data_IF_918825887291
#
_entry.id   IF_918825887291
#
_cell.length_a   1.000
_cell.length_b   1.000
_cell.length_c   1.000
_cell.angle_alpha   90.00
_cell.angle_beta   90.00
_cell.angle_gamma   90.00
#
_symmetry.space_group_name_H-M   'P 1'
#
loop_
_entity.id
_entity.type
_entity.pdbx_description
1 polymer ?
#
# COMPACT_ATOMS: atom_id res chain seq x y z
N UNK A 1 -30.33 -15.64 -2.30
CA UNK A 1 -29.30 -16.11 -1.18
C UNK A 1 -28.46 -16.14 -1.62
N UNK A 2 -27.32 -14.88 -1.38
CA UNK A 2 -25.98 -14.88 -1.25
C UNK A 2 -24.90 -15.68 -0.24
N UNK A 3 -25.07 -16.63 -1.68
CA UNK A 3 -23.68 -17.90 -0.94
C UNK A 3 -22.50 -17.23 -0.20
N UNK A 4 -22.29 -17.24 0.68
CA UNK A 4 -21.11 -16.38 1.51
C UNK A 4 -20.18 -17.06 0.32
N UNK A 5 -19.31 -15.95 0.11
CA UNK A 5 -18.19 -16.07 -1.02
C UNK A 5 -16.96 -16.84 0.29
N UNK A 6 -16.73 -17.66 -0.57
CA UNK A 6 -15.64 -18.69 0.22
C UNK A 6 -14.35 -18.28 0.51
N UNK A 7 -13.99 -18.04 1.60
CA UNK A 7 -12.34 -17.48 1.31
C UNK A 7 -11.56 -18.04 0.48
N UNK A 8 -11.58 -19.16 -0.05
CA UNK A 8 -10.61 -19.43 -1.35
C UNK A 8 -11.10 -18.69 -2.24
N UNK A 9 -12.48 -18.45 -2.85
CA UNK A 9 -12.75 -17.58 -3.72
C UNK A 9 -12.41 -16.44 -3.87
N UNK A 10 -12.18 -15.44 -2.90
CA UNK A 10 -11.99 -14.23 -2.63
C UNK A 10 -10.32 -14.34 -2.49
N UNK A 11 -9.63 -14.92 -2.13
CA UNK A 11 -8.38 -15.19 -1.72
C UNK A 11 -7.62 -15.35 -3.28
N UNK A 12 -8.39 -16.05 -4.38
CA UNK A 12 -8.36 -16.10 -5.81
C UNK A 12 -7.94 -14.82 -6.25
N UNK A 13 -9.44 -14.30 -6.05
CA UNK A 13 -9.74 -13.16 -6.58
C UNK A 13 -8.57 -12.04 -6.35
N UNK A 14 -8.26 -11.93 -4.91
CA UNK A 14 -6.97 -10.93 -4.57
C UNK A 14 -6.05 -11.28 -5.17
N UNK A 15 -5.44 -12.36 -5.80
CA UNK A 15 -4.14 -12.58 -6.24
C UNK A 15 -4.01 -12.61 -7.68
N UNK A 16 -5.38 -12.92 -8.63
CA UNK A 16 -5.97 -12.48 -9.93
C UNK A 16 -6.06 -10.94 -9.63
N UNK A 17 -6.48 -9.87 -8.97
CA UNK A 17 -6.46 -8.74 -9.47
C UNK A 17 -5.12 -7.59 -9.00
N UNK A 18 -4.10 -8.37 -8.02
CA UNK A 18 -2.83 -8.07 -8.03
C UNK A 18 -2.00 -8.35 -9.31
N UNK A 19 -2.02 -9.47 -9.69
CA UNK A 19 -1.20 -9.75 -10.80
C UNK A 19 -1.27 -8.68 -12.39
N UNK A 20 -3.23 -8.28 -11.85
CA UNK A 20 -3.48 -7.73 -13.25
C UNK A 20 -3.24 -6.16 -12.90
N UNK A 21 -2.78 -5.95 -11.36
CA UNK A 21 -2.25 -4.48 -11.18
C UNK A 21 -0.99 -4.58 -11.46
N UNK A 22 -0.33 -5.01 -11.23
CA UNK A 22 1.07 -5.24 -11.31
C UNK A 22 1.57 -5.11 -12.56
N UNK A 23 0.53 -6.01 -14.08
CA UNK A 23 0.93 -5.97 -15.20
C UNK A 23 0.75 -4.21 -16.05
N UNK A 24 -0.27 -3.74 -15.02
CA UNK A 24 -0.62 -2.65 -15.29
C UNK A 24 0.38 -1.17 -15.13
N UNK A 25 0.85 -1.65 -13.72
CA UNK A 25 1.80 -0.53 -13.19
C UNK A 25 3.01 -1.00 -13.69
N UNK A 26 3.42 -1.84 -14.70
CA UNK A 26 4.83 -2.03 -15.51
C UNK A 26 4.87 -1.12 -16.64
N UNK A 27 3.19 -1.17 -17.64
CA UNK A 27 2.84 -0.56 -18.58
C UNK A 27 2.94 1.28 -17.97
N UNK A 28 2.31 1.55 -17.61
CA UNK A 28 2.61 3.13 -16.43
C UNK A 28 3.78 2.99 -16.20
N UNK A 29 4.75 2.81 -15.59
CA UNK A 29 5.89 2.88 -14.91
C UNK A 29 6.55 3.04 -16.44
N UNK A 30 6.60 2.29 -17.36
CA UNK A 30 7.63 2.24 -18.83
C UNK A 30 6.84 3.99 -19.40
N UNK A 31 5.39 4.17 -19.65
CA UNK A 31 5.08 5.07 -19.97
C UNK A 31 6.05 6.64 -19.06
N UNK A 32 5.88 6.43 -18.06
CA UNK A 32 5.98 7.20 -17.01
C UNK A 32 7.69 7.78 -17.55
N UNK A 33 8.73 7.12 -18.06
CA UNK A 33 9.81 6.43 -18.34
C UNK A 33 10.18 7.16 -19.90
N UNK A 34 9.46 6.24 -20.34
CA UNK A 34 9.85 7.02 -21.98
C UNK A 34 9.22 7.76 -22.86
N UNK A 35 7.86 8.45 -22.68
CA UNK A 35 7.36 9.60 -23.24
C UNK A 35 6.38 10.27 -21.88
N UNK A 36 6.53 11.59 -21.88
CA UNK A 36 5.43 12.51 -21.59
C UNK A 36 4.76 13.27 -23.06
N UNK A 37 5.18 12.95 -24.42
CA UNK A 37 4.47 13.55 -25.26
C UNK A 37 3.37 12.53 -25.73
N UNK A 38 3.26 12.10 -25.70
CA UNK A 38 1.55 10.31 -25.79
C UNK A 38 0.45 10.73 -25.04
N UNK A 39 0.27 11.91 -24.30
CA UNK A 39 -0.48 12.03 -23.42
C UNK A 39 -2.19 11.21 -23.77
N UNK A 40 -2.30 10.71 -24.96
CA UNK A 40 -4.00 10.01 -25.41
C UNK A 40 -3.82 8.43 -24.10
N UNK A 41 -2.82 7.85 -24.26
CA UNK A 41 -2.79 6.37 -23.78
C UNK A 41 -2.48 6.68 -21.83
N UNK A 42 -2.02 7.63 -21.71
CA UNK A 42 -1.83 8.02 -20.19
C UNK A 42 -3.50 8.39 -19.24
N UNK A 43 -4.16 8.41 -20.01
CA UNK A 43 -5.14 8.89 -19.49
C UNK A 43 -6.35 7.74 -19.43
N UNK A 44 -5.97 6.60 -20.16
CA UNK A 44 -6.73 5.37 -19.89
C UNK A 44 -6.39 4.48 -19.23
N UNK A 45 -5.07 4.68 -18.97
CA UNK A 45 -4.61 3.46 -17.72
C UNK A 45 -4.44 4.21 -15.91
N UNK A 46 -4.67 5.46 -16.09
CA UNK A 46 -4.69 5.84 -14.54
C UNK A 46 -6.02 5.63 -14.07
N UNK A 47 -7.32 5.70 -14.87
CA UNK A 47 -8.55 5.12 -13.69
C UNK A 47 -8.65 3.63 -14.30
N UNK A 48 -8.24 3.07 -15.28
CA UNK A 48 -8.01 2.13 -14.88
C UNK A 48 -7.71 1.08 -13.62
N UNK A 49 -6.38 1.43 -13.15
CA UNK A 49 -5.65 1.10 -12.20
C UNK A 49 -6.08 1.73 -11.13
N UNK A 50 -6.89 3.12 -11.23
CA UNK A 50 -7.67 3.33 -9.74
C UNK A 50 -8.98 2.63 -9.63
N UNK A 51 -9.23 1.97 -10.55
CA UNK A 51 -10.41 0.68 -10.66
C UNK A 51 -9.97 -0.58 -10.27
N UNK A 52 -8.70 -0.85 -10.61
CA UNK A 52 -8.45 -1.84 -10.33
C UNK A 52 -7.90 -1.85 -8.33
N UNK A 53 -7.75 -0.66 -7.89
CA UNK A 53 -7.15 -0.71 -6.57
C UNK A 53 -8.20 -0.75 -5.96
N UNK A 54 -9.57 -0.39 -6.18
CA UNK A 54 -10.68 0.05 -5.78
C UNK A 54 -11.46 -1.25 -5.61
N UNK A 55 -10.98 -1.90 -6.52
CA UNK A 55 -11.78 -3.50 -6.63
C UNK A 55 -10.81 -4.60 -5.46
N UNK A 56 -9.87 -4.55 -5.83
CA UNK A 56 -8.84 -4.88 -4.30
C UNK A 56 -8.98 -4.44 -3.29
N UNK A 57 -9.46 -3.51 -3.05
CA UNK A 57 -9.24 -2.98 -1.66
C UNK A 57 -11.12 -3.44 -1.14
N UNK A 58 -11.84 -3.30 -1.89
CA UNK A 58 -13.57 -4.17 -1.90
C UNK A 58 -12.94 -5.98 -1.08
N UNK A 59 -11.98 -6.76 -2.07
CA UNK A 59 -11.75 -7.44 -2.10
C UNK A 59 -11.37 -8.19 -0.44
N UNK A 60 -10.23 -6.90 0.04
CA UNK A 60 -9.48 -7.10 0.82
C UNK A 60 -10.43 -6.29 1.98
N UNK A 61 -11.90 -5.86 2.21
CA UNK A 61 -12.58 -5.60 3.33
C UNK A 61 -13.34 -6.68 3.39
N UNK A 62 -14.61 -7.41 2.18
CA UNK A 62 -14.58 -8.52 2.47
C UNK A 62 -13.86 -9.84 3.14
N UNK A 63 -12.76 -9.84 3.05
CA UNK A 63 -11.85 -10.99 3.30
C UNK A 63 -11.61 -10.80 5.49
N UNK A 64 -11.56 -9.02 5.19
CA UNK A 64 -11.54 -9.09 7.05
C UNK A 64 -13.08 -8.75 7.17
N UNK A 65 -14.00 -8.75 6.93
CA UNK A 65 -15.39 -9.19 7.56
C UNK A 65 -15.07 -10.44 7.79
N UNK A 66 -14.79 -11.54 6.99
CA UNK A 66 -15.07 -12.77 7.28
C UNK A 66 -14.18 -13.20 8.49
N UNK A 67 -12.85 -12.67 8.44
CA UNK A 67 -11.57 -13.24 9.51
C UNK A 67 -12.33 -12.40 10.85
N UNK A 68 -13.07 -11.30 10.73
CA UNK A 68 -13.65 -10.47 12.04
C UNK A 68 -15.16 -11.78 12.34
N UNK A 69 -15.65 -12.24 11.49
CA UNK A 69 -16.39 -13.26 11.83
C UNK A 69 -16.39 -14.77 12.54
N UNK A 70 -15.41 -14.87 12.52
CA UNK A 70 -14.54 -15.71 13.77
C UNK A 70 -13.47 -17.10 13.05
N UNK A 71 -13.09 -16.44 11.61
CA UNK A 71 -11.85 -16.91 11.21
C UNK A 71 -10.77 -17.77 11.86
N UNK A 72 -10.34 -18.04 11.59
CA UNK A 72 -8.59 -19.08 11.80
C UNK A 72 -7.49 -18.00 12.08
N UNK A 73 -6.71 -17.55 12.69
CA UNK A 73 -5.70 -17.27 13.05
C UNK A 73 -5.03 -17.22 11.78
N UNK A 74 -4.03 -18.30 10.54
CA UNK A 74 -3.93 -17.92 9.53
C UNK A 74 -4.40 -17.10 8.46
N UNK A 75 -5.88 -16.95 8.34
CA UNK A 75 -6.37 -16.46 7.49
C UNK A 75 -6.16 -14.74 7.60
N UNK A 76 -6.18 -14.47 8.74
CA UNK A 76 -5.69 -12.65 9.84
C UNK A 76 -4.08 -12.98 9.29
N UNK A 77 -3.44 -13.60 8.74
CA UNK A 77 -2.10 -13.32 8.62
C UNK A 77 -1.97 -13.26 6.67
N UNK A 78 -2.71 -13.98 5.93
CA UNK A 78 -2.97 -13.95 4.53
C UNK A 78 -3.53 -12.67 4.22
N UNK A 79 -4.94 -12.31 4.98
CA UNK A 79 -5.47 -10.93 4.68
C UNK A 79 -4.33 -9.90 5.09
N UNK A 80 -3.59 -9.67 6.27
CA UNK A 80 -2.52 -8.48 6.96
C UNK A 80 -1.71 -8.59 5.60
N UNK A 81 -1.11 -9.81 4.62
CA UNK A 81 -0.43 -9.61 3.84
C UNK A 81 -1.16 -8.94 2.17
N UNK A 82 -2.48 -9.05 2.25
CA UNK A 82 -3.25 -9.07 1.35
C UNK A 82 -3.17 -7.12 1.43
N UNK A 83 -3.14 -6.99 2.33
CA UNK A 83 -3.75 -5.35 2.55
C UNK A 83 -2.14 -4.70 2.81
N UNK A 84 -1.05 -5.16 2.98
CA UNK A 84 0.30 -4.79 2.76
C UNK A 84 0.67 -4.40 1.35
N UNK A 85 0.28 -5.61 0.52
CA UNK A 85 0.09 -5.61 -1.03
C UNK A 85 -0.55 -4.51 -1.41
N UNK A 86 -1.78 -4.25 -0.96
CA UNK A 86 -2.37 -2.86 -1.71
C UNK A 86 -2.18 -2.17 -1.18
N UNK A 87 -1.53 -1.53 0.05
CA UNK A 87 -0.76 -0.86 0.20
C UNK A 87 0.03 -0.65 -0.37
N UNK A 88 1.45 -0.62 -0.39
CA UNK A 88 2.39 -0.92 -1.59
C UNK A 88 2.30 -0.11 -2.88
N UNK A 89 1.38 -0.98 -3.94
CA UNK A 89 0.95 -0.76 -5.20
C UNK A 89 0.18 0.59 -5.20
N UNK A 90 -0.75 1.09 -4.26
CA UNK A 90 -1.31 2.35 -4.25
C UNK A 90 -0.17 3.42 -3.85
N UNK A 91 0.50 3.05 -2.98
CA UNK A 91 1.76 3.85 -2.56
C UNK A 91 2.82 4.53 -4.07
N UNK A 92 2.47 3.20 -4.79
CA UNK A 92 3.57 3.16 -5.71
C UNK A 92 3.14 3.92 -6.75
N UNK A 93 1.79 3.79 -7.29
CA UNK A 93 1.27 4.38 -8.25
C UNK A 93 0.76 5.90 -7.99
N UNK A 94 0.63 6.41 -7.06
CA UNK A 94 0.62 7.80 -6.70
C UNK A 94 2.02 8.44 -6.56
N UNK A 95 3.28 7.71 -6.30
CA UNK A 95 4.49 7.97 -6.48
C UNK A 95 5.01 7.97 -8.38
N UNK A 96 4.21 7.42 -8.82
CA UNK A 96 4.48 7.54 -10.65
C UNK A 96 3.58 8.57 -10.76
N UNK A 97 2.24 8.65 -10.65
CA UNK A 97 1.63 9.78 -10.70
C UNK A 97 2.00 11.41 -10.45
N UNK A 98 2.88 11.45 -9.62
CA UNK A 98 3.57 12.87 -9.04
C UNK A 98 4.81 13.01 -10.02
N UNK A 99 5.68 11.56 -10.48
CA UNK A 99 6.29 12.16 -11.07
C UNK A 99 6.17 12.02 -12.85
N UNK A 100 5.38 11.54 -12.92
CA UNK A 100 4.57 12.26 -14.62
C UNK A 100 3.87 13.02 -14.61
N UNK A 101 3.30 13.77 -13.38
CA UNK A 101 2.78 15.02 -13.31
C UNK A 101 4.09 16.15 -13.76
N UNK A 102 5.36 15.88 -13.08
CA UNK A 102 6.65 16.80 -12.47
C UNK A 102 7.58 16.88 -13.54
N UNK A 103 7.32 15.72 -14.32
CA UNK A 103 7.95 15.68 -16.04
C UNK A 103 7.04 16.78 -16.98
N UNK A 104 5.75 15.94 -16.73
CA UNK A 104 4.97 17.38 -17.58
C UNK A 104 4.48 18.76 -17.19
N UNK A 105 4.68 18.75 -16.18
CA UNK A 105 5.16 20.67 -16.11
C UNK A 105 6.60 21.03 -16.55
N UNK A 106 7.53 20.22 -16.13
CA UNK A 106 8.97 20.48 -16.98
C UNK A 106 8.94 20.84 -18.18
N UNK A 107 8.37 19.58 -18.76
CA UNK A 107 8.52 19.60 -20.82
C UNK A 107 7.44 21.08 -20.69
N UNK A 108 6.34 21.53 -20.37
CA UNK A 108 5.52 22.66 -20.79
C UNK A 108 6.10 24.36 -20.75
N UNK A 109 6.88 24.01 -19.10
CA UNK A 109 7.51 25.16 -19.61
C UNK A 109 8.93 25.14 -20.13
N UNK A 110 9.49 24.14 -20.90
CA UNK A 110 10.47 24.33 -21.47
C UNK A 110 10.05 24.28 -23.12
N UNK A 111 8.88 24.30 -22.93
CA UNK A 111 8.16 24.61 -24.70
C UNK A 111 7.83 26.00 -24.65
N UNK A 112 7.11 26.51 -23.19
CA UNK A 112 7.25 28.02 -22.93
C UNK A 112 8.49 29.03 -23.36
N UNK A 113 9.26 28.20 -22.86
CA UNK A 113 10.75 28.83 -23.04
C UNK A 113 11.30 28.66 -24.43
N UNK A 114 11.21 27.90 -25.48
CA UNK A 114 11.44 27.75 -26.42
C UNK A 114 10.45 28.67 -27.39
N UNK A 115 9.00 28.62 -26.84
CA UNK A 115 8.42 29.57 -27.50
C UNK A 115 8.79 31.13 -27.47
N UNK A 116 8.74 31.33 -26.28
CA UNK A 116 9.41 32.77 -26.10
C UNK A 116 10.94 32.97 -26.54
N UNK A 117 11.95 32.32 -27.13
CA UNK A 117 13.49 32.32 -27.95
C UNK A 117 12.82 32.56 -28.91
N UNK A 118 11.72 31.91 -29.35
CA UNK A 118 11.72 31.74 -30.69
C UNK A 118 10.55 33.11 -31.14
N UNK A 119 10.46 33.80 -30.24
CA UNK A 119 9.47 35.49 -30.92
C UNK A 119 10.15 35.79 -30.35
N UNK A 120 11.40 36.02 -29.55
CA UNK A 120 12.77 36.85 -29.36
C UNK A 120 13.30 36.98 -30.47
N UNK A 121 13.28 36.12 -31.35
CA UNK A 121 14.66 35.76 -32.30
C UNK A 121 13.46 36.73 -33.47
N UNK A 122 11.95 36.50 -33.73
CA UNK A 122 11.45 37.33 -34.48
C UNK A 122 11.41 38.66 -34.27
N UNK A 123 11.71 39.08 -33.08
CA UNK A 123 11.93 40.16 -32.85
C UNK A 123 13.44 41.12 -32.88
N UNK A 124 14.52 39.86 -33.19
CA UNK A 124 16.08 40.86 -32.55
C UNK A 124 16.50 41.23 -34.47
N UNK A 125 15.48 41.46 -34.80
CA UNK A 125 16.56 42.22 -36.29
C UNK A 125 17.10 43.80 -35.88
N UNK A 126 16.55 44.25 -34.41
CA UNK A 126 17.42 45.32 -34.31
C UNK A 126 17.83 45.87 -32.75
N UNK A 127 17.87 45.00 -31.89
CA UNK A 127 18.36 45.39 -30.08
C UNK A 127 19.24 44.56 -29.41
N UNK A 128 20.06 44.06 -29.89
CA UNK A 128 20.57 43.13 -28.71
C UNK A 128 20.96 43.60 -27.41
N UNK A 129 21.53 44.78 -27.58
CA UNK A 129 21.75 45.02 -25.95
C UNK A 129 20.55 45.02 -24.89
N UNK A 130 19.38 45.53 -25.29
CA UNK A 130 18.10 45.28 -24.32
C UNK A 130 18.03 43.72 -23.99
N UNK A 131 17.93 42.89 -24.88
CA UNK A 131 17.83 41.50 -25.01
C UNK A 131 19.09 41.05 -24.03
N UNK A 132 20.28 41.66 -23.81
CA UNK A 132 20.66 41.01 -23.01
C UNK A 132 20.14 41.65 -21.22
N UNK A 133 19.85 42.76 -20.86
CA UNK A 133 19.85 43.61 -19.72
C UNK A 133 18.81 42.84 -19.79
N UNK A 134 17.64 42.13 -20.04
CA UNK A 134 16.38 41.43 -20.09
C UNK A 134 16.46 40.35 -19.20
N UNK A 135 18.04 39.58 -20.08
CA UNK A 135 18.48 38.41 -19.94
C UNK A 135 18.76 38.41 -18.35
N UNK A 136 20.33 39.42 -18.21
CA UNK A 136 20.30 39.41 -16.82
C UNK A 136 19.35 40.24 -15.79
N UNK A 137 18.13 40.33 -16.03
CA UNK A 137 17.33 40.65 -14.40
C UNK A 137 16.73 39.30 -14.96
N UNK A 138 16.02 38.66 -15.71
CA UNK A 138 15.42 36.96 -15.39
C UNK A 138 17.10 36.12 -14.95
N UNK A 139 17.80 36.18 -15.08
CA UNK A 139 18.80 35.56 -14.33
C UNK A 139 18.93 35.53 -12.78
N UNK A 140 19.17 36.48 -12.83
CA UNK A 140 19.01 37.68 -11.31
C UNK A 140 17.76 37.26 -10.24
N UNK A 141 16.45 37.27 -11.26
CA UNK A 141 14.98 36.46 -10.86
C UNK A 141 15.00 35.35 -10.33
N UNK A 142 15.91 34.25 -11.70
CA UNK A 142 16.08 32.90 -11.34
C UNK A 142 16.62 32.05 -9.85
N UNK A 143 18.19 33.37 -10.04
CA UNK A 143 18.95 33.00 -8.60
C UNK A 143 18.20 32.98 -7.30
N UNK A 144 17.25 34.18 -6.99
CA UNK A 144 16.48 35.08 -6.07
C UNK A 144 15.33 32.96 -5.45
N UNK A 145 15.00 32.90 -6.88
CA UNK A 145 13.82 31.91 -6.87
C UNK A 145 14.51 30.48 -6.57
N UNK A 146 16.01 29.92 -6.77
CA UNK A 146 16.59 28.88 -6.42
C UNK A 146 16.90 29.10 -4.97
N UNK A 147 17.15 30.01 -4.40
CA UNK A 147 16.99 30.03 -2.65
C UNK A 147 16.19 29.91 -2.16
N UNK A 148 14.79 30.45 -2.37
CA UNK A 148 13.73 29.68 -2.03
C UNK A 148 13.52 28.35 -1.95
N UNK A 149 14.10 27.62 -3.39
CA UNK A 149 13.62 25.98 -3.64
C UNK A 149 15.02 25.04 -2.16
N UNK A 150 16.29 26.07 -2.44
CA UNK A 150 16.98 25.71 -1.31
C UNK A 150 16.39 25.52 -0.02
N UNK A 151 15.65 26.96 0.76
CA UNK A 151 15.29 26.77 1.67
C UNK A 151 13.82 25.95 1.73
N UNK A 152 13.02 25.21 1.05
CA UNK A 152 12.21 24.50 0.99
C UNK A 152 12.52 23.34 1.54
N UNK A 153 13.42 22.88 0.32
CA UNK A 153 14.27 21.69 0.32
C UNK A 153 14.59 20.95 2.18
N UNK A 154 15.11 22.34 2.23
CA UNK A 154 15.92 22.02 3.34
C UNK A 154 14.98 21.76 4.68
N UNK A 155 13.93 22.82 4.83
CA UNK A 155 12.57 22.65 5.59
C UNK A 155 12.05 21.02 5.11
N UNK A 156 11.91 20.74 4.32
CA UNK A 156 11.24 19.44 4.04
C UNK A 156 12.46 17.83 4.24
N UNK A 157 13.77 18.40 3.82
CA UNK A 157 14.60 17.25 4.72
C UNK A 157 14.43 17.30 6.13
N UNK A 158 14.11 18.44 7.31
CA UNK A 158 14.14 18.45 8.37
C UNK A 158 12.44 17.74 8.92
N UNK A 159 11.93 17.97 7.81
CA UNK A 159 10.27 17.43 8.49
C UNK A 159 10.35 15.56 8.39
N UNK A 160 10.81 15.38 7.19
CA UNK A 160 11.13 13.89 6.82
C UNK A 160 12.15 13.17 7.68
N UNK A 161 13.36 14.01 8.52
CA UNK A 161 13.50 13.73 9.55
C UNK A 161 13.40 13.09 10.87
N UNK A 162 12.33 14.15 11.28
CA UNK A 162 11.18 14.46 11.99
C UNK A 162 10.19 13.45 12.03
N UNK A 163 9.69 12.66 10.96
CA UNK A 163 8.94 11.69 10.89
C UNK A 163 9.81 10.47 10.69
N UNK A 164 11.38 10.48 10.65
CA UNK A 164 11.82 8.91 10.93
C UNK A 164 12.28 9.17 12.06
N UNK A 165 12.43 9.82 13.07
CA UNK A 165 12.24 9.79 14.68
C UNK A 165 11.17 9.55 14.62
N UNK A 166 10.12 9.71 14.43
CA UNK A 166 8.76 9.61 14.95
C UNK A 166 8.71 8.02 14.81
N UNK A 167 8.36 7.86 13.09
CA UNK A 167 8.43 6.36 13.05
C UNK A 167 9.28 5.10 13.75
N UNK A 168 10.43 5.50 14.35
CA UNK A 168 11.24 4.59 15.31
C UNK A 168 10.56 4.62 16.21
N UNK A 169 9.25 5.79 17.03
CA UNK A 169 8.54 5.35 18.32
C UNK A 169 7.78 4.69 18.36
N UNK A 170 7.39 4.25 16.77
CA UNK A 170 5.92 3.42 16.55
C UNK A 170 6.55 2.29 16.78
N UNK A 171 8.27 1.96 16.71
CA UNK A 171 8.62 0.25 16.25
C UNK A 171 8.57 0.12 18.24
N UNK A 172 9.35 0.53 18.72
CA UNK A 172 9.26 0.56 20.02
C UNK A 172 7.63 0.70 21.20
N UNK A 173 7.22 1.45 20.38
CA UNK A 173 5.00 1.33 21.12
C UNK A 173 4.81 -0.28 20.38
N UNK A 174 5.32 -0.78 19.75
CA UNK A 174 4.89 -2.63 18.57
C UNK A 174 6.25 -3.12 19.56
N UNK A 175 6.76 -2.85 19.73
CA UNK A 175 7.25 -3.85 20.66
C UNK A 175 7.31 -4.31 22.03
N UNK A 176 6.58 -2.99 22.90
CA UNK A 176 5.90 -2.75 24.06
C UNK A 176 4.95 -3.47 24.31
N UNK A 177 4.01 -3.68 22.76
CA UNK A 177 2.76 -4.12 22.40
C UNK A 177 3.53 -5.95 22.63
N UNK A 178 4.26 -5.97 21.90
CA UNK A 178 4.72 -7.65 21.60
C UNK A 178 5.11 -8.15 22.94
N UNK A 179 5.42 -7.25 24.21
CA UNK A 179 5.53 -8.17 25.14
C UNK A 179 4.61 -8.35 25.71
N UNK A 180 3.34 -7.97 26.07
CA UNK A 180 2.16 -8.63 26.26
C UNK A 180 1.41 -9.64 25.81
N UNK A 181 1.57 -10.12 24.09
CA UNK A 181 1.37 -11.03 23.68
C UNK A 181 1.38 -12.54 24.64
N UNK A 182 2.67 -12.54 25.38
CA UNK A 182 2.97 -13.97 26.02
C UNK A 182 1.64 -13.88 27.03
N UNK A 183 1.01 -12.89 27.45
CA UNK A 183 -0.16 -12.92 29.16
C UNK A 183 -1.57 -13.78 27.88
N UNK A 184 -2.01 -13.24 27.02
CA UNK A 184 -2.92 -13.59 25.97
C UNK A 184 -2.81 -14.99 26.03
N UNK A 185 -1.34 -15.16 25.60
CA UNK A 185 -0.87 -17.21 25.32
C UNK A 185 -1.62 -18.04 26.81
N UNK A 186 -0.65 -17.19 27.65
CA UNK A 186 -1.08 -18.29 29.09
C UNK A 186 -3.06 -18.49 29.10
N UNK A 187 -3.76 -17.38 29.49
CA UNK A 187 -4.93 -17.39 29.65
C UNK A 187 -5.58 -18.37 28.29
N UNK A 188 -5.45 -18.26 26.89
CA UNK A 188 -6.05 -19.13 26.18
C UNK A 188 -5.36 -20.65 26.28
N UNK A 189 -3.98 -21.04 27.04
CA UNK A 189 -3.42 -22.15 27.93
C UNK A 189 -4.27 -22.96 28.97
N UNK A 190 -4.53 -21.50 29.45
CA UNK A 190 -5.29 -21.74 31.07
C UNK A 190 -7.09 -22.42 30.38
N UNK A 191 -7.77 -22.10 29.36
CA UNK A 191 -8.41 -22.12 29.20
C UNK A 191 -8.44 -23.70 27.83
N UNK A 192 -7.63 -23.53 27.63
CA UNK A 192 -7.54 -25.42 26.80
C UNK A 192 -7.13 -26.41 27.99
N UNK A 193 -6.10 -26.07 28.79
CA UNK A 193 -6.73 -26.90 30.07
C UNK A 193 -7.75 -27.23 30.82
N UNK A 194 -8.59 -26.41 31.14
CA UNK A 194 -9.76 -27.24 31.86
C UNK A 194 -10.70 -27.48 30.66
N UNK A 195 -10.98 -27.66 29.48
CA UNK A 195 -11.62 -28.45 28.46
C UNK A 195 -10.62 -29.69 28.30
N UNK A 196 -9.70 -29.85 28.36
CA UNK A 196 -9.07 -31.14 28.39
C UNK A 196 -9.30 -32.33 29.45
N UNK A 197 -9.79 -31.65 30.71
CA UNK A 197 -9.47 -32.43 31.70
C UNK A 197 -11.57 -32.72 31.72
N UNK A 198 -12.17 -32.20 31.31
CA UNK A 198 -13.60 -32.12 31.65
C UNK A 198 -13.72 -33.58 30.74
N UNK A 199 -12.97 -33.65 29.34
CA UNK A 199 -12.43 -34.53 28.42
C UNK A 199 -12.35 -35.65 28.67
N UNK A 200 -11.39 -35.93 29.30
CA UNK A 200 -10.31 -37.18 29.71
C UNK A 200 -11.24 -37.75 30.55
N UNK A 201 -12.26 -37.22 31.54
CA UNK A 201 -13.09 -37.55 32.69
C UNK A 201 -14.12 -38.17 32.76
N UNK A 202 -15.05 -37.37 30.84
CA UNK A 202 -16.03 -38.60 30.67
C UNK A 202 -15.64 -39.63 30.27
N UNK A 203 -14.55 -39.50 29.25
CA UNK A 203 -13.85 -40.74 28.50
C UNK A 203 -13.82 -42.25 29.06
N UNK A 204 -13.19 -41.41 30.62
CA UNK A 204 -12.30 -42.65 31.40
C UNK A 204 -13.50 -43.67 32.02
N UNK A 205 -14.70 -42.69 32.31
CA UNK A 205 -16.11 -43.26 33.28
C UNK A 205 -16.66 -43.66 31.87
N UNK A 206 -16.65 -43.78 30.88
CA UNK A 206 -17.63 -44.20 29.86
C UNK A 206 -16.66 -45.60 29.71
N UNK A 207 -15.16 -45.92 29.26
CA UNK A 207 -14.69 -46.87 29.28
C UNK A 207 -14.68 -47.70 30.80
N UNK A 208 -14.46 -47.39 31.59
CA UNK A 208 -15.16 -48.65 33.27
C UNK A 208 -16.57 -48.73 32.90
N UNK A 209 -17.62 -48.32 32.66
CA UNK A 209 -18.68 -48.35 32.60
C UNK A 209 -19.35 -49.58 31.35
N UNK A 210 -18.26 -49.51 30.33
CA UNK A 210 -18.07 -50.23 28.92
C UNK A 210 -17.72 -51.91 29.49
N UNK A 211 -16.72 -51.39 30.34
CA UNK A 211 -15.85 -52.40 30.71
C UNK A 211 -16.93 -53.41 32.08
N UNK A 212 -17.08 -53.22 32.64
CA UNK A 212 -18.13 -53.85 33.28
C UNK A 212 -19.30 -54.53 33.41
N UNK A 213 -19.95 -53.34 31.79
CA UNK A 213 -20.93 -54.44 30.80
C UNK A 213 -20.72 -55.63 30.31
N UNK A 214 -19.18 -55.31 29.79
CA UNK A 214 -18.76 -56.84 29.08
C UNK A 214 -18.67 -57.72 30.09
N UNK A 215 -18.20 -57.65 31.49
CA UNK A 215 -17.82 -58.94 32.71
C UNK A 215 -19.00 -59.09 32.71
N UNK A 216 -20.62 -58.44 32.68
CA UNK A 216 -21.49 -59.21 33.29
C UNK A 216 -21.80 -59.93 32.26
N UNK A 217 -21.87 -59.53 31.14
CA UNK A 217 -22.31 -60.12 29.91
C UNK A 217 -21.69 -61.78 29.64
N UNK A 218 -20.30 -61.17 30.20
CA UNK A 218 -19.13 -62.67 30.10
C UNK A 218 -19.69 -63.55 30.78
N UNK A 219 -20.06 -63.09 31.94
CA UNK A 219 -20.46 -63.60 33.74
C UNK A 219 -21.81 -64.24 33.09
N UNK A 220 -22.79 -64.02 32.60
CA UNK A 220 -23.97 -64.58 32.95
C UNK A 220 -24.20 -65.71 31.35
#
# INVERSE_FOLDING_TARGET
MDQPSSWDSLRKQARKLEAQLDDQMHIYRKLVVTKADDGGKENDLEPEIEQLLKQLQQVNNHMQTWVSSGGSEIFSHTLTRHQEILQDLTQEFYRLKSSLRAKKEHASLLEGFREFDRARVDLEDGNADQALLKEHASISRSTGQMDTVISQAQATLGTLLFQRSTFGGINSKLANVGSRLPTVNQVLSAIKRKKSMDTIILSLVASVCTFLMLIYWLSK
#
